data_IF_753166388851
#
_entry.id   IF_753166388851
#
_cell.length_a   1.000
_cell.length_b   1.000
_cell.length_c   1.000
_cell.angle_alpha   90.00
_cell.angle_beta   90.00
_cell.angle_gamma   90.00
#
_symmetry.space_group_name_H-M   'P 1'
#
loop_
_entity.id
_entity.type
_entity.pdbx_description
1 polymer ?
#
# COMPACT_ATOMS: atom_id res chain seq x y z
N UNK A 1 6.98 14.27 29.96
CA UNK A 1 7.93 13.46 31.33
C UNK A 1 9.35 13.75 31.07
N UNK A 2 10.11 14.01 31.98
CA UNK A 2 11.25 14.46 32.61
C UNK A 2 12.25 13.69 31.76
N UNK A 3 13.49 14.35 31.33
CA UNK A 3 14.75 13.51 30.97
C UNK A 3 15.02 12.31 32.11
N UNK A 4 15.38 12.77 33.43
CA UNK A 4 15.89 11.78 34.33
C UNK A 4 14.68 10.61 34.77
N UNK A 5 13.56 10.97 34.71
CA UNK A 5 12.22 10.60 34.65
C UNK A 5 12.20 9.25 33.87
N UNK A 6 12.34 9.92 32.47
CA UNK A 6 12.61 8.61 31.67
C UNK A 6 13.72 7.83 31.58
N UNK A 7 14.69 8.26 31.94
CA UNK A 7 15.95 7.53 32.39
C UNK A 7 16.15 6.44 33.31
N UNK A 8 14.99 7.21 34.26
CA UNK A 8 15.03 5.96 35.41
C UNK A 8 14.18 4.75 35.00
N UNK A 9 13.32 4.99 34.51
CA UNK A 9 12.41 3.90 33.52
C UNK A 9 12.38 3.02 33.02
N UNK A 10 13.42 3.52 32.04
CA UNK A 10 14.13 2.35 31.17
C UNK A 10 15.43 1.59 31.92
N UNK A 11 15.62 2.21 32.87
CA UNK A 11 16.73 1.14 33.88
C UNK A 11 15.98 0.37 34.86
N UNK A 12 14.70 0.39 35.29
CA UNK A 12 13.57 -0.20 35.84
C UNK A 12 13.22 -1.64 34.90
N UNK A 13 13.10 -0.95 33.43
CA UNK A 13 12.89 -2.05 32.11
C UNK A 13 14.01 -3.07 31.84
N UNK A 14 15.09 -2.46 31.95
CA UNK A 14 16.38 -3.04 31.48
C UNK A 14 16.77 -4.74 32.94
N UNK A 15 16.58 -3.51 34.47
CA UNK A 15 16.36 -4.46 35.36
C UNK A 15 15.43 -5.62 35.39
N UNK A 16 14.16 -4.93 35.18
CA UNK A 16 12.77 -6.86 34.82
C UNK A 16 13.32 -7.44 33.89
N UNK A 17 13.98 -7.18 32.88
CA UNK A 17 14.00 -8.21 31.44
C UNK A 17 15.78 -8.66 31.75
N UNK A 18 16.48 -8.21 32.57
CA UNK A 18 18.10 -8.93 32.94
C UNK A 18 18.55 -8.59 31.31
N UNK A 19 18.25 -7.09 30.71
CA UNK A 19 18.56 -7.10 29.85
C UNK A 19 19.10 -5.53 29.16
N UNK A 20 20.41 -5.41 28.85
CA UNK A 20 20.30 -3.66 28.31
C UNK A 20 19.67 -3.53 27.11
N UNK A 21 18.72 -2.53 27.15
CA UNK A 21 17.82 -2.06 25.71
C UNK A 21 18.33 -1.39 24.91
N UNK A 22 19.36 -0.45 25.46
CA UNK A 22 19.80 0.73 24.84
C UNK A 22 21.45 0.66 25.12
N UNK A 23 22.02 0.72 23.95
CA UNK A 23 23.52 1.23 24.15
C UNK A 23 23.44 2.70 23.90
N UNK A 24 24.90 3.67 24.61
CA UNK A 24 25.01 4.81 24.44
C UNK A 24 26.83 4.74 23.85
N UNK A 25 26.41 5.18 22.89
CA UNK A 25 27.59 5.53 22.27
C UNK A 25 28.17 7.14 22.22
N UNK A 26 29.08 7.11 23.24
CA UNK A 26 29.70 9.13 23.29
C UNK A 26 30.53 9.15 22.18
N UNK A 27 30.29 9.98 21.37
CA UNK A 27 31.52 10.71 20.38
C UNK A 27 31.51 11.85 20.70
N UNK A 28 32.39 12.69 19.95
CA UNK A 28 32.68 13.90 19.94
C UNK A 28 31.72 14.95 19.51
N UNK A 29 30.61 14.26 18.98
CA UNK A 29 29.63 15.56 18.91
C UNK A 29 28.12 15.33 19.19
N UNK A 30 28.25 14.34 20.47
CA UNK A 30 27.53 14.46 21.23
C UNK A 30 27.42 12.76 21.36
N UNK A 31 25.78 12.45 22.07
CA UNK A 31 25.72 10.81 22.62
C UNK A 31 24.67 10.19 21.52
N UNK A 32 24.81 8.90 21.01
CA UNK A 32 24.08 8.36 20.15
C UNK A 32 23.37 6.96 20.66
N UNK A 33 22.08 7.23 20.69
CA UNK A 33 21.35 6.09 21.42
C UNK A 33 20.99 4.81 20.16
N UNK A 34 21.49 4.12 20.67
CA UNK A 34 20.72 3.03 19.36
C UNK A 34 20.40 1.63 20.43
N UNK A 35 19.54 0.71 19.56
CA UNK A 35 19.02 -0.29 20.53
C UNK A 35 19.72 -1.38 20.41
N UNK A 36 20.04 -2.39 21.77
CA UNK A 36 20.22 -3.51 21.02
C UNK A 36 19.31 -4.88 20.65
N UNK A 37 20.12 -5.61 20.54
CA UNK A 37 19.61 -7.04 19.84
C UNK A 37 18.17 -7.37 20.88
N UNK A 38 18.54 -7.12 22.40
CA UNK A 38 16.95 -7.27 23.28
C UNK A 38 16.25 -5.87 23.11
N UNK A 39 16.69 -4.66 23.43
CA UNK A 39 16.27 -3.84 22.69
C UNK A 39 15.22 -3.85 21.58
N UNK A 40 15.28 -4.08 20.71
CA UNK A 40 15.04 -4.33 18.99
C UNK A 40 13.92 -5.01 19.14
N UNK A 41 13.93 -5.90 19.78
CA UNK A 41 13.06 -7.00 20.88
C UNK A 41 11.94 -6.78 21.49
N UNK A 42 12.71 -5.91 22.38
CA UNK A 42 11.61 -5.14 23.25
C UNK A 42 10.97 -4.33 22.72
N UNK A 43 11.46 -2.99 22.27
CA UNK A 43 10.78 -2.51 21.14
C UNK A 43 9.37 -2.80 20.34
N UNK A 44 9.37 -3.81 19.63
CA UNK A 44 8.56 -4.28 18.41
C UNK A 44 7.82 -4.67 19.56
N UNK A 45 7.93 -5.68 20.48
CA UNK A 45 6.06 -6.44 21.22
C UNK A 45 5.95 -5.22 21.97
N UNK A 46 6.53 -4.00 22.30
CA UNK A 46 6.08 -2.75 23.02
C UNK A 46 4.76 -2.40 22.17
N UNK A 47 5.53 -1.88 20.80
CA UNK A 47 4.76 -1.13 19.89
C UNK A 47 3.24 -2.71 19.48
N UNK A 48 3.51 -3.81 19.30
CA UNK A 48 2.35 -4.71 19.27
C UNK A 48 1.38 -4.23 20.92
N UNK A 49 1.92 -4.66 21.84
CA UNK A 49 1.11 -4.44 22.86
C UNK A 49 0.77 -2.79 23.04
N UNK A 50 0.72 -1.79 22.36
CA UNK A 50 0.26 -0.51 22.68
C UNK A 50 -0.96 -0.28 21.50
N UNK A 51 -0.46 -1.26 20.59
CA UNK A 51 -1.82 -1.27 19.13
C UNK A 51 -3.01 -2.36 19.52
N UNK A 52 -2.35 -3.44 20.77
CA UNK A 52 -3.56 -4.22 20.83
C UNK A 52 -4.16 -3.38 22.36
N UNK A 53 -3.81 -2.40 23.08
CA UNK A 53 -4.47 -1.71 24.20
C UNK A 53 -5.43 -0.44 23.09
N UNK A 54 -4.93 -0.03 22.33
CA UNK A 54 -5.86 0.78 21.42
C UNK A 54 -7.02 0.25 20.64
N UNK A 55 -6.77 -0.67 19.87
CA UNK A 55 -7.48 -1.66 19.56
C UNK A 55 -8.72 -1.72 20.11
N UNK A 56 -8.52 -2.41 21.67
CA UNK A 56 -9.33 -2.95 22.98
C UNK A 56 -10.37 -1.17 23.23
N UNK A 57 -9.36 -0.51 23.55
CA UNK A 57 -10.03 0.50 23.67
C UNK A 57 -11.11 1.16 23.12
N UNK A 58 -11.02 1.17 21.66
CA UNK A 58 -11.61 1.50 20.45
C UNK A 58 -13.13 0.80 20.32
N UNK A 59 -12.47 -0.70 20.57
CA UNK A 59 -14.07 -2.01 20.88
C UNK A 59 -14.47 -1.75 21.76
N UNK A 60 -14.38 -1.19 22.70
CA UNK A 60 -15.31 -0.98 24.06
C UNK A 60 -16.05 0.23 23.53
N UNK A 61 -15.35 1.70 23.14
CA UNK A 61 -15.73 2.84 22.93
C UNK A 61 -17.36 2.46 21.91
N UNK A 62 -16.89 1.34 20.85
CA UNK A 62 -17.96 1.07 19.62
C UNK A 62 -19.38 0.85 20.56
N UNK A 63 -19.36 -0.02 21.17
CA UNK A 63 -20.71 -0.12 21.89
C UNK A 63 -21.72 0.68 22.21
N UNK A 64 -20.87 2.16 21.71
CA UNK A 64 -21.68 3.46 21.94
C UNK A 64 -22.11 3.92 20.76
N UNK A 65 -22.34 3.38 19.47
CA UNK A 65 -22.92 3.45 18.16
C UNK A 65 -21.91 4.07 17.25
N UNK A 66 -20.95 5.00 17.48
CA UNK A 66 -20.08 5.72 16.39
C UNK A 66 -18.83 5.26 16.15
N UNK A 67 -18.65 5.55 14.71
CA UNK A 67 -17.41 4.71 14.44
C UNK A 67 -15.99 6.02 14.01
N UNK A 68 -15.32 6.14 14.91
CA UNK A 68 -14.18 6.99 15.28
C UNK A 68 -12.87 6.58 15.76
N UNK A 69 -11.77 7.40 15.18
CA UNK A 69 -10.63 6.51 15.85
C UNK A 69 -9.41 7.01 14.84
N UNK A 70 -8.91 6.06 14.51
CA UNK A 70 -7.41 6.14 13.17
C UNK A 70 -7.28 4.94 12.48
N UNK A 71 -7.68 4.91 11.13
CA UNK A 71 -7.14 3.67 10.37
C UNK A 71 -5.83 3.91 10.00
N UNK A 72 -4.96 2.81 10.10
CA UNK A 72 -3.83 2.81 9.98
C UNK A 72 -3.47 1.84 8.45
N UNK A 73 -3.27 2.01 7.76
CA UNK A 73 -2.79 1.66 6.60
C UNK A 73 -1.50 1.80 6.20
N UNK A 74 -0.42 0.00 5.68
CA UNK A 74 0.25 0.31 4.80
C UNK A 74 0.30 -0.28 3.44
N UNK A 75 0.63 0.30 2.51
CA UNK A 75 0.63 -0.16 1.18
C UNK A 75 1.68 0.36 0.64
N UNK A 76 1.89 -0.61 -0.66
CA UNK A 76 3.22 -0.18 -1.61
C UNK A 76 2.48 0.97 -2.18
N UNK A 77 3.92 1.97 -2.54
CA UNK A 77 3.56 3.53 -2.91
C UNK A 77 2.81 3.06 -4.28
N UNK A 78 2.58 2.19 -5.48
CA UNK A 78 1.42 2.13 -5.95
C UNK A 78 0.27 1.77 -6.26
N UNK A 79 -0.11 1.20 -5.21
CA UNK A 79 -1.55 0.67 -4.28
C UNK A 79 -2.00 1.83 -3.62
N UNK A 80 -1.55 3.22 -3.04
CA UNK A 80 -1.69 3.48 -2.34
C UNK A 80 -2.83 4.91 -2.95
N UNK A 81 -2.21 5.27 -4.63
CA UNK A 81 -3.15 5.67 -5.01
C UNK A 81 -4.63 5.87 -5.09
N UNK A 82 -5.24 5.10 -5.32
CA UNK A 82 -6.55 4.69 -5.19
C UNK A 82 -7.04 4.88 -4.02
N UNK A 83 -6.25 3.96 -2.96
CA UNK A 83 -7.13 4.17 -1.72
C UNK A 83 -6.90 6.09 -1.16
N UNK A 84 -5.90 6.34 -1.24
CA UNK A 84 -6.10 8.06 -0.85
C UNK A 84 -6.96 8.86 -2.13
N UNK A 85 -7.03 8.71 -3.16
CA UNK A 85 -7.68 9.07 -4.00
C UNK A 85 -9.04 9.15 -4.06
N UNK A 86 -9.67 7.82 -3.80
CA UNK A 86 -10.76 7.43 -4.02
C UNK A 86 -11.72 7.01 -3.42
N UNK A 87 -11.03 6.05 -2.53
CA UNK A 87 -11.52 4.86 -1.19
C UNK A 87 -11.75 5.95 0.28
N UNK A 88 -10.60 6.53 0.41
CA UNK A 88 -10.20 7.08 1.59
C UNK A 88 -11.41 8.30 1.83
N UNK A 89 -11.38 8.78 1.01
CA UNK A 89 -12.23 10.40 0.92
C UNK A 89 -13.92 10.14 1.07
N UNK A 90 -14.27 9.24 0.25
CA UNK A 90 -15.54 8.43 0.28
C UNK A 90 -15.58 7.95 1.69
N UNK A 91 -14.91 7.15 2.06
CA UNK A 91 -15.38 6.61 3.84
C UNK A 91 -15.46 7.84 4.80
N UNK A 92 -14.18 8.91 4.36
CA UNK A 92 -14.18 10.05 5.43
C UNK A 92 -15.71 10.84 5.33
N UNK A 93 -16.49 10.98 4.40
CA UNK A 93 -17.59 11.43 4.17
C UNK A 93 -18.61 10.96 4.60
N UNK A 94 -18.21 9.52 4.86
CA UNK A 94 -19.45 8.80 5.88
C UNK A 94 -19.02 8.48 7.14
N UNK A 95 -17.91 8.92 7.65
CA UNK A 95 -17.55 8.21 8.66
C UNK A 95 -16.58 9.52 9.27
N UNK A 96 -16.98 11.20 9.31
CA UNK A 96 -16.05 11.89 9.58
C UNK A 96 -15.30 12.12 10.74
N UNK A 97 -15.56 11.05 11.93
CA UNK A 97 -14.98 11.08 13.21
C UNK A 97 -13.42 9.78 13.09
N UNK A 98 -13.09 9.58 12.10
CA UNK A 98 -12.11 8.55 11.95
C UNK A 98 -11.11 9.46 10.86
N UNK A 99 -9.95 9.72 11.30
CA UNK A 99 -8.12 9.65 11.14
C UNK A 99 -7.79 8.59 10.41
N UNK A 100 -6.75 9.14 9.37
CA UNK A 100 -6.15 8.17 8.78
C UNK A 100 -4.30 8.72 9.02
N UNK A 101 -3.92 7.16 9.34
CA UNK A 101 -1.80 7.50 8.64
C UNK A 101 -2.03 6.24 7.62
N UNK A 102 -1.51 6.64 6.74
CA UNK A 102 -0.76 6.00 5.53
C UNK A 102 0.63 5.98 5.46
N UNK A 103 1.16 4.52 5.69
CA UNK A 103 2.18 4.20 5.28
C UNK A 103 3.11 3.57 4.20
N UNK A 104 3.26 4.40 3.50
CA UNK A 104 3.87 3.91 1.55
C UNK A 104 5.14 3.79 1.94
N UNK A 105 5.48 2.92 0.61
CA UNK A 105 7.13 2.09 0.78
C UNK A 105 7.38 1.07 -0.02
N UNK A 106 7.92 0.21 -0.04
CA UNK A 106 8.21 -1.20 -0.45
C UNK A 106 8.26 -2.40 0.59
N UNK A 107 7.16 -3.54 -0.39
CA UNK A 107 6.30 -4.74 0.29
C UNK A 107 7.22 -5.04 1.85
N UNK A 108 8.53 -4.93 2.07
CA UNK A 108 9.28 -5.17 3.01
C UNK A 108 8.96 -3.72 4.14
N UNK A 109 8.87 -2.45 3.72
CA UNK A 109 8.04 -1.70 4.60
C UNK A 109 6.40 -1.88 5.60
N UNK A 110 5.94 -2.47 4.74
CA UNK A 110 4.51 -3.29 4.72
C UNK A 110 4.58 -4.06 5.92
N UNK A 111 5.35 -4.86 5.44
CA UNK A 111 5.17 -6.25 6.71
C UNK A 111 5.63 -5.79 7.72
N UNK A 112 6.86 -4.54 7.92
CA UNK A 112 7.67 -4.16 9.05
C UNK A 112 6.28 -3.64 10.02
N UNK A 113 5.71 -2.67 8.86
CA UNK A 113 4.41 -2.04 9.72
C UNK A 113 3.30 -2.90 10.17
N UNK A 114 3.14 -4.08 9.51
CA UNK A 114 2.21 -4.80 9.98
C UNK A 114 2.59 -5.75 11.40
N UNK A 115 3.61 -6.19 11.14
CA UNK A 115 4.50 -6.76 12.33
C UNK A 115 4.99 -5.87 13.40
N UNK A 116 4.97 -5.21 13.67
CA UNK A 116 5.52 -4.15 14.87
C UNK A 116 4.22 -2.72 15.52
N UNK A 117 2.82 -3.32 14.67
CA UNK A 117 1.51 -3.01 14.97
C UNK A 117 1.51 -1.82 14.86
N UNK A 118 2.50 -0.96 13.91
CA UNK A 118 2.37 0.83 13.49
C UNK A 118 0.67 0.79 12.77
N UNK A 119 0.85 -0.84 11.71
CA UNK A 119 -0.58 -0.52 10.89
C UNK A 119 -1.12 -1.54 10.75
N UNK A 120 -2.14 -1.24 11.01
CA UNK A 120 -3.34 -2.86 11.10
C UNK A 120 -3.95 -3.79 9.77
N UNK A 121 -3.77 -3.03 8.89
CA UNK A 121 -4.08 -3.30 7.62
C UNK A 121 -3.06 -2.88 6.63
N UNK A 122 -2.62 -4.00 5.88
CA UNK A 122 -1.58 -3.95 4.56
C UNK A 122 -2.12 -3.76 3.44
N UNK A 123 -1.64 -3.47 2.36
CA UNK A 123 -2.01 -3.58 0.77
C UNK A 123 -1.08 -3.90 -0.02
N UNK A 124 -1.29 -5.60 -0.58
CA UNK A 124 -0.16 -6.22 -1.06
C UNK A 124 -0.66 -6.57 -2.18
N UNK A 125 0.33 -7.01 -3.19
CA UNK A 125 0.20 -8.39 -3.78
C UNK A 125 -0.08 -9.96 -3.72
N UNK A 126 -1.11 -10.16 -3.74
CA UNK A 126 -1.45 -11.72 -3.32
C UNK A 126 -0.22 -12.57 -3.54
N UNK A 127 0.75 -13.23 -4.48
CA UNK A 127 1.71 -13.39 -4.68
C UNK A 127 2.95 -13.09 -3.81
N UNK A 128 2.69 -12.27 -3.09
CA UNK A 128 3.84 -11.61 -2.27
C UNK A 128 3.38 -11.90 -0.93
N UNK A 129 2.49 -12.12 -0.09
CA UNK A 129 1.84 -12.53 0.56
C UNK A 129 2.36 -13.43 1.23
N UNK A 130 2.60 -13.72 2.38
CA UNK A 130 3.32 -15.12 3.41
C UNK A 130 1.87 -15.19 3.87
N UNK A 131 1.50 -16.39 3.99
CA UNK A 131 -0.15 -16.81 4.29
C UNK A 131 0.65 -17.31 5.96
N UNK A 132 1.70 -17.39 6.42
CA UNK A 132 2.00 -18.25 7.50
C UNK A 132 2.06 -17.11 8.38
N UNK A 133 2.23 -15.67 7.92
CA UNK A 133 2.32 -14.69 9.11
C UNK A 133 0.85 -13.47 8.88
N UNK A 134 0.68 -13.90 7.64
CA UNK A 134 -0.82 -12.85 7.55
C UNK A 134 -2.12 -13.36 7.10
N UNK A 135 -3.20 -12.80 7.74
CA UNK A 135 -4.60 -13.59 7.09
C UNK A 135 -4.66 -12.79 5.64
N UNK A 136 -5.40 -13.02 5.10
CA UNK A 136 -5.75 -12.49 4.19
C UNK A 136 -7.70 -12.16 3.81
N UNK A 137 -7.21 -10.63 3.81
CA UNK A 137 -9.20 -10.03 4.47
C UNK A 137 -10.24 -10.24 3.10
N UNK A 138 -9.55 -9.78 2.12
CA UNK A 138 -10.34 -9.80 0.94
C UNK A 138 -8.95 -9.45 -0.40
N UNK A 139 -9.58 -9.97 -1.65
CA UNK A 139 -8.66 -9.96 -2.51
C UNK A 139 -9.52 -9.25 -3.88
N UNK A 140 -9.24 -8.67 -4.85
CA UNK A 140 -9.23 -7.80 -5.68
C UNK A 140 -8.25 -7.85 -7.17
N UNK A 141 -9.24 -8.39 -8.18
CA UNK A 141 -8.16 -9.11 -9.39
C UNK A 141 -7.42 -7.17 -10.30
N UNK A 142 -6.51 -7.33 -10.65
CA UNK A 142 -5.90 -6.26 -11.43
C UNK A 142 -5.98 -7.21 -12.98
N UNK A 143 -6.51 -6.19 -13.69
CA UNK A 143 -5.90 -6.57 -15.13
C UNK A 143 -4.85 -5.54 -15.65
N UNK A 144 -4.29 -5.22 -16.68
CA UNK A 144 -3.54 -4.50 -17.28
C UNK A 144 -4.02 -3.29 -18.05
N UNK A 145 -4.16 -2.83 -18.02
CA UNK A 145 -4.70 -1.60 -19.00
C UNK A 145 -3.20 -0.59 -19.55
N UNK A 146 -4.11 -0.12 -20.66
CA UNK A 146 -3.39 0.51 -21.97
C UNK A 146 -4.11 2.25 -21.14
N UNK A 147 -3.35 3.10 -20.76
CA UNK A 147 -3.69 4.67 -20.34
C UNK A 147 -3.28 5.42 -21.16
N UNK A 148 -3.98 6.57 -22.52
CA UNK A 148 -3.06 7.52 -22.87
C UNK A 148 -4.01 8.34 -23.02
N UNK A 149 -3.39 9.16 -23.95
CA UNK A 149 -4.27 10.76 -24.64
C UNK A 149 -5.06 10.41 -25.29
N UNK A 150 -6.44 10.70 -26.33
CA UNK A 150 -7.15 10.35 -26.95
C UNK A 150 -6.62 11.54 -27.68
N UNK A 151 -6.44 12.59 -27.07
CA UNK A 151 -5.95 13.42 -28.39
C UNK A 151 -5.11 13.44 -28.88
N UNK A 152 -4.16 12.42 -28.53
CA UNK A 152 -2.75 12.26 -29.11
C UNK A 152 -2.72 10.98 -29.94
N UNK A 153 -3.40 9.72 -29.41
CA UNK A 153 -3.66 8.57 -30.32
C UNK A 153 -4.41 7.65 -30.18
N UNK A 154 -4.59 7.05 -31.68
CA UNK A 154 -5.68 7.12 -32.21
C UNK A 154 -7.06 7.81 -32.07
N UNK A 155 -6.62 9.13 -32.91
CA UNK A 155 -7.31 9.80 -33.10
C UNK A 155 -8.57 9.41 -33.71
N UNK A 156 -8.43 8.96 -35.00
CA UNK A 156 -8.76 8.62 -36.03
C UNK A 156 -10.15 7.39 -35.80
N UNK A 157 -9.81 6.63 -34.36
CA UNK A 157 -10.49 4.83 -34.20
C UNK A 157 -11.44 5.31 -34.00
N UNK A 158 -12.97 5.09 -34.38
CA UNK A 158 -14.29 5.20 -33.71
C UNK A 158 -14.51 3.69 -32.80
N UNK A 159 -13.63 3.39 -32.34
CA UNK A 159 -13.68 1.36 -32.05
C UNK A 159 -12.78 1.71 -30.75
N UNK A 160 -13.19 1.09 -29.75
CA UNK A 160 -12.64 1.28 -28.17
C UNK A 160 -11.66 -0.23 -28.48
N UNK A 161 -11.75 -1.17 -29.59
CA UNK A 161 -10.05 -1.62 -29.17
C UNK A 161 -8.55 -1.36 -29.28
N UNK A 162 -8.38 -1.69 -29.05
CA UNK A 162 -7.24 -1.84 -28.97
C UNK A 162 -6.28 -2.88 -28.90
N UNK A 163 -5.37 -3.43 -29.71
CA UNK A 163 -4.91 -4.88 -29.75
C UNK A 163 -3.09 -4.20 -28.55
N UNK A 164 -2.44 -5.73 -28.57
CA UNK A 164 -1.39 -5.36 -27.79
C UNK A 164 -0.48 -5.74 -29.09
N UNK A 165 -0.54 -5.83 -30.01
CA UNK A 165 0.43 -5.17 -31.53
C UNK A 165 0.20 -3.93 -31.49
N UNK A 166 -0.61 -3.43 -31.52
CA UNK A 166 -0.68 -1.86 -31.64
C UNK A 166 -0.18 -1.02 -30.67
N UNK A 167 -0.22 -1.81 -29.27
CA UNK A 167 0.82 -1.21 -27.81
C UNK A 167 2.03 -1.23 -28.35
N UNK A 168 2.89 -2.15 -29.30
CA UNK A 168 3.78 -3.12 -29.12
C UNK A 168 4.42 -1.58 -29.83
N UNK A 169 3.66 -0.87 -30.65
CA UNK A 169 4.54 0.31 -31.70
C UNK A 169 4.70 1.55 -30.87
N UNK A 170 3.77 1.54 -29.68
CA UNK A 170 3.71 2.97 -28.63
C UNK A 170 5.06 3.06 -28.30
N UNK A 171 5.81 4.18 -27.83
CA UNK A 171 6.32 4.78 -26.43
C UNK A 171 5.62 4.30 -25.53
N UNK A 172 6.24 3.87 -25.04
CA UNK A 172 5.96 3.03 -23.45
C UNK A 172 6.06 3.99 -22.21
N UNK A 173 5.09 3.84 -21.22
CA UNK A 173 5.57 4.10 -19.54
C UNK A 173 5.34 2.94 -19.25
N UNK A 174 5.87 2.34 -17.96
CA UNK A 174 5.59 1.29 -17.64
C UNK A 174 5.96 1.55 -15.83
N UNK A 175 4.93 0.96 -15.17
CA UNK A 175 4.93 0.66 -13.65
C UNK A 175 5.66 -0.68 -13.49
N UNK A 176 6.07 -0.59 -12.45
CA UNK A 176 7.08 -1.92 -12.00
C UNK A 176 6.04 -2.95 -11.54
N UNK A 177 4.20 -2.86 -11.75
CA UNK A 177 3.58 -3.95 -11.52
C UNK A 177 3.39 -4.27 -13.06
N UNK A 178 3.27 -3.29 -14.19
CA UNK A 178 3.22 -3.84 -15.17
C UNK A 178 4.74 -4.75 -16.15
N UNK A 179 5.63 -4.59 -15.50
CA UNK A 179 6.71 -5.10 -15.91
C UNK A 179 6.89 -6.44 -15.24
N UNK A 180 5.96 -6.62 -14.53
CA UNK A 180 5.83 -7.86 -13.78
C UNK A 180 5.06 -8.56 -14.48
N UNK A 181 3.76 -8.01 -14.83
CA UNK A 181 2.69 -8.47 -15.68
C UNK A 181 3.21 -8.93 -16.95
N UNK A 182 4.15 -8.06 -17.64
CA UNK A 182 3.95 -8.57 -18.60
C UNK A 182 5.11 -9.35 -19.24
N UNK A 183 6.38 -9.82 -18.11
CA UNK A 183 7.30 -10.51 -17.87
C UNK A 183 6.49 -11.88 -18.01
N UNK A 184 5.48 -12.19 -16.60
CA UNK A 184 4.70 -12.96 -16.41
C UNK A 184 3.82 -13.83 -17.51
N UNK A 185 3.57 -12.95 -17.97
CA UNK A 185 2.70 -13.04 -19.81
C UNK A 185 3.60 -14.47 -20.60
N UNK A 186 4.70 -14.11 -21.06
CA UNK A 186 5.52 -14.85 -22.21
C UNK A 186 4.95 -14.50 -23.34
N UNK A 187 4.40 -13.81 -23.45
CA UNK A 187 3.54 -12.66 -24.46
C UNK A 187 4.82 -11.59 -25.41
N UNK A 188 5.70 -11.69 -24.82
CA UNK A 188 6.66 -10.62 -25.69
C UNK A 188 8.09 -10.43 -24.36
N UNK A 189 9.37 -9.75 -25.01
CA UNK A 189 10.51 -10.00 -24.21
C UNK A 189 10.23 -8.81 -23.92
N UNK A 190 10.84 -7.84 -22.78
CA UNK A 190 10.80 -6.27 -22.83
C UNK A 190 11.51 -5.77 -23.54
N UNK A 191 12.85 -6.38 -24.35
CA UNK A 191 13.37 -5.97 -25.22
C UNK A 191 12.67 -5.37 -26.18
N UNK A 192 12.14 -6.03 -26.93
CA UNK A 192 10.72 -6.04 -27.79
C UNK A 192 9.84 -4.44 -27.65
N UNK A 193 10.13 -3.79 -26.58
CA UNK A 193 9.10 -3.26 -26.05
C UNK A 193 9.96 -2.14 -26.32
N UNK A 194 9.47 -0.61 -26.77
CA UNK A 194 9.81 0.88 -27.06
C UNK A 194 9.00 1.41 -25.18
N UNK A 195 9.98 1.01 -24.56
CA UNK A 195 10.00 1.54 -23.19
C UNK A 195 10.76 2.68 -22.92
N UNK A 196 10.10 4.32 -22.70
CA UNK A 196 10.88 5.22 -22.58
C UNK A 196 10.89 5.41 -21.29
N UNK A 197 10.08 5.24 -20.27
CA UNK A 197 9.71 5.39 -19.30
C UNK A 197 9.57 3.85 -18.28
N UNK A 198 10.25 3.46 -17.08
CA UNK A 198 9.88 2.53 -16.23
C UNK A 198 10.17 3.27 -15.00
N UNK A 199 8.79 3.55 -14.26
CA UNK A 199 8.55 3.93 -12.99
C UNK A 199 8.65 2.75 -11.45
N UNK A 200 8.82 3.68 -10.48
CA UNK A 200 8.16 2.55 -9.49
C UNK A 200 6.56 2.74 -9.51
N UNK A 201 5.85 3.51 -9.75
CA UNK A 201 4.48 4.16 -9.13
C UNK A 201 3.75 3.95 -10.62
N UNK A 202 2.65 3.73 -10.67
CA UNK A 202 1.24 3.70 -11.50
C UNK A 202 1.23 5.20 -11.92
N UNK A 203 1.22 6.05 -10.70
CA UNK A 203 0.85 7.23 -10.69
C UNK A 203 1.95 8.56 -11.66
N UNK A 204 3.24 7.96 -11.97
CA UNK A 204 4.37 8.30 -12.24
C UNK A 204 4.08 7.90 -13.75
N UNK A 205 4.20 6.73 -13.96
CA UNK A 205 3.82 6.12 -15.45
C UNK A 205 2.36 7.08 -16.19
N UNK A 206 1.17 7.16 -15.41
CA UNK A 206 -0.01 7.64 -15.59
C UNK A 206 0.65 8.83 -16.33
N UNK A 207 1.34 10.09 -15.01
CA UNK A 207 1.76 11.35 -15.87
C UNK A 207 2.07 11.31 -17.26
N UNK A 208 3.35 10.54 -17.20
CA UNK A 208 3.89 10.49 -18.55
C UNK A 208 2.78 10.45 -19.67
N UNK A 209 1.87 9.63 -19.91
CA UNK A 209 1.02 9.34 -20.29
C UNK A 209 0.23 10.58 -20.87
N UNK A 210 0.30 11.26 -19.28
CA UNK A 210 -0.68 12.35 -19.33
C UNK A 210 -0.51 13.77 -20.33
N UNK A 211 1.31 13.65 -20.53
CA UNK A 211 1.97 14.65 -21.71
C UNK A 211 1.90 14.34 -23.01
N UNK A 212 1.34 13.14 -23.07
CA UNK A 212 0.35 13.00 -24.88
C UNK A 212 2.03 12.39 -25.60
N UNK A 213 3.28 11.70 -24.58
CA UNK A 213 4.13 11.15 -24.72
C UNK A 213 4.45 9.94 -25.04
N UNK A 214 3.39 9.27 -24.46
CA UNK A 214 3.70 7.78 -24.69
C UNK A 214 2.12 7.25 -24.13
N UNK A 215 2.05 5.99 -23.96
CA UNK A 215 0.95 4.71 -23.77
C UNK A 215 1.54 4.24 -22.51
N UNK A 216 0.82 4.26 -21.54
CA UNK A 216 1.12 3.86 -20.28
C UNK A 216 0.68 2.17 -20.03
N UNK A 217 1.09 1.64 -19.81
CA UNK A 217 0.58 0.24 -19.18
C UNK A 217 0.44 0.34 -17.80
N UNK A 218 -0.61 0.32 -17.21
CA UNK A 218 -0.60 -0.12 -15.54
C UNK A 218 -1.31 -0.87 -15.19
N UNK A 219 -0.97 -2.13 -13.86
CA UNK A 219 -2.35 -2.61 -13.35
C UNK A 219 -3.37 -2.32 -12.68
N UNK A 220 -4.81 -2.23 -12.97
CA UNK A 220 -5.99 -1.59 -12.16
C UNK A 220 -6.75 -2.53 -11.79
N UNK A 221 -7.81 -1.96 -10.75
CA UNK A 221 -8.76 -2.97 -10.72
C UNK A 221 -9.88 -2.24 -12.06
N UNK A 222 -10.90 -2.27 -12.17
CA UNK A 222 -12.40 -1.96 -13.02
C UNK A 222 -13.02 -1.01 -12.50
N UNK A 223 -12.81 -0.81 -10.96
CA UNK A 223 -13.45 0.55 -10.86
C UNK A 223 -12.50 1.65 -10.37
N UNK A 224 -10.97 1.76 -10.55
CA UNK A 224 -10.10 2.01 -10.09
C UNK A 224 -10.11 3.78 -11.43
N UNK A 225 -10.48 4.83 -10.99
CA UNK A 225 -10.92 5.47 -11.45
C UNK A 225 -9.71 6.69 -12.33
N UNK A 226 -9.42 6.69 -13.19
CA UNK A 226 -8.49 7.91 -13.73
C UNK A 226 -8.93 9.02 -13.91
N UNK A 227 -8.40 10.06 -13.03
CA UNK A 227 -8.57 11.72 -12.72
C UNK A 227 -8.00 12.80 -13.91
N UNK A 228 -8.03 12.86 -15.67
CA UNK A 228 -7.63 13.03 -16.16
C UNK A 228 -8.75 13.00 -17.64
N UNK A 229 -9.14 14.30 -17.48
CA UNK A 229 -10.75 14.43 -18.49
C UNK A 229 -9.92 14.03 -19.86
N UNK A 230 -8.60 13.88 -20.28
CA UNK A 230 -8.26 13.37 -21.77
C UNK A 230 -8.07 12.09 -21.92
N UNK A 231 -7.63 11.35 -20.98
CA UNK A 231 -7.08 9.95 -21.09
C UNK A 231 -8.03 8.98 -21.10
N UNK A 232 -7.91 8.04 -21.91
CA UNK A 232 -8.59 7.20 -22.48
C UNK A 232 -8.19 5.46 -21.37
N UNK A 233 -8.67 4.63 -20.73
CA UNK A 233 -8.48 3.59 -20.42
C UNK A 233 -9.17 2.56 -21.25
N UNK A 234 -8.06 1.14 -21.74
CA UNK A 234 -8.33 0.10 -22.14
C UNK A 234 -7.81 -1.19 -21.47
N UNK A 235 -8.50 -1.62 -21.69
CA UNK A 235 -7.94 -3.64 -21.10
C UNK A 235 -7.28 -3.58 -21.96
N UNK A 236 -6.65 -4.48 -21.40
CA UNK A 236 -5.60 -5.74 -22.51
C UNK A 236 -6.06 -6.86 -21.97
N UNK A 237 -7.10 -8.17 -22.60
CA UNK A 237 -7.34 -9.40 -22.32
C UNK A 237 -6.54 -10.15 -22.47
N UNK A 238 -5.35 -9.97 -23.20
CA UNK A 238 -3.79 -10.72 -22.80
C UNK A 238 -3.71 -11.19 -21.98
N UNK A 239 -3.38 -9.93 -21.41
CA UNK A 239 -2.66 -10.40 -19.86
C UNK A 239 -3.94 -10.61 -19.01
N UNK A 240 -4.48 -11.34 -19.28
CA UNK A 240 -5.34 -11.76 -17.91
C UNK A 240 -4.77 -13.66 -17.24
N UNK A 241 -4.44 -13.38 -15.90
CA UNK A 241 -3.77 -13.84 -14.93
C UNK A 241 -4.23 -13.94 -13.39
N UNK A 242 -3.45 -14.11 -12.48
CA UNK A 242 -4.02 -14.05 -11.14
C UNK A 242 -3.30 -12.81 -10.68
N UNK A 243 -3.19 -11.91 -11.35
CA UNK A 243 -2.69 -10.68 -10.83
C UNK A 243 -4.09 -9.59 -9.83
N UNK A 244 -4.02 -9.94 -8.45
CA UNK A 244 -4.52 -10.13 -7.34
C UNK A 244 -3.72 -8.36 -6.46
N UNK A 245 -4.44 -7.78 -6.12
CA UNK A 245 -4.19 -7.50 -4.54
C UNK A 245 -4.59 -7.91 -3.56
N UNK A 246 -4.33 -7.88 -2.46
CA UNK A 246 -5.02 -8.01 -1.28
C UNK A 246 -4.86 -7.24 -0.20
N UNK A 247 -5.81 -6.89 0.79
CA UNK A 247 -6.04 -6.78 1.88
C UNK A 247 -5.42 -7.48 3.20
N UNK A 248 -4.64 -7.06 3.94
CA UNK A 248 -3.82 -8.66 4.78
C UNK A 248 -3.80 -7.74 6.29
N UNK A 249 -3.62 -8.11 7.25
CA UNK A 249 -3.48 -7.90 8.42
C UNK A 249 -2.56 -9.03 9.15
N UNK A 250 -1.92 -8.56 9.92
CA UNK A 250 -1.14 -9.57 10.83
C UNK A 250 -2.26 -10.77 11.62
N UNK A 251 -1.54 -12.28 11.11
CA UNK A 251 -2.14 -13.57 11.41
C UNK A 251 -2.53 -13.55 13.02
N UNK A 252 -3.68 -13.95 13.16
CA UNK A 252 -4.51 -14.27 14.58
C UNK A 252 -4.72 -12.58 15.14
N UNK A 253 -4.49 -11.23 14.76
CA UNK A 253 -4.74 -9.93 15.02
C UNK A 253 -6.41 -9.51 15.05
N UNK A 254 -6.96 -9.21 15.63
CA UNK A 254 -8.59 -8.47 15.19
C UNK A 254 -7.96 -6.99 14.94
N UNK A 255 -9.34 -7.18 13.83
CA UNK A 255 -9.18 -5.46 13.13
C UNK A 255 -9.86 -4.87 14.64
N UNK A 256 -9.21 -3.19 14.62
CA UNK A 256 -10.04 -2.66 15.03
C UNK A 256 -10.95 -2.16 14.54
N UNK A 257 -12.41 -1.42 15.48
CA UNK A 257 -13.84 -1.56 14.44
C UNK A 257 -13.70 -0.75 13.36
N UNK A 258 -12.75 0.20 13.34
CA UNK A 258 -12.76 1.18 11.95
C UNK A 258 -12.01 0.54 11.18
N UNK A 259 -10.99 -0.29 11.16
CA UNK A 259 -10.65 -1.11 10.20
C UNK A 259 -11.68 -2.14 9.28
N UNK A 260 -12.14 -3.10 10.21
CA UNK A 260 -13.48 -3.65 10.06
C UNK A 260 -14.55 -2.91 9.21
N UNK A 261 -14.58 -1.92 9.69
CA UNK A 261 -16.25 -0.65 8.91
C UNK A 261 -15.19 -0.17 7.35
N UNK A 262 -14.16 -0.38 7.16
CA UNK A 262 -13.34 0.41 6.26
C UNK A 262 -13.49 -1.05 5.48
N UNK A 263 -12.84 -2.63 5.44
CA UNK A 263 -12.94 -3.50 5.49
C UNK A 263 -14.45 -3.69 4.16
N UNK A 264 -15.60 -4.05 5.39
CA UNK A 264 -16.86 -3.65 4.65
C UNK A 264 -17.39 -2.31 3.91
N UNK A 265 -17.11 -1.45 4.17
CA UNK A 265 -17.09 -0.09 2.88
C UNK A 265 -16.35 -0.49 2.03
N UNK A 266 -15.11 -0.86 1.57
CA UNK A 266 -14.61 -1.54 0.73
C UNK A 266 -15.34 -2.70 -0.09
N UNK A 267 -15.50 -3.66 0.30
CA UNK A 267 -15.86 -4.65 -0.35
C UNK A 267 -17.91 -3.88 -0.62
N UNK A 268 -18.49 -3.01 -0.06
CA UNK A 268 -19.89 -3.07 -0.73
C UNK A 268 -19.41 -1.70 -1.64
N UNK A 269 -18.07 -1.09 -1.61
CA UNK A 269 -17.60 0.25 -3.01
C UNK A 269 -17.43 -0.69 -4.25
N UNK A 270 -16.66 -1.92 -4.19
CA UNK A 270 -16.41 -2.64 -5.25
C UNK A 270 -17.12 -4.04 -5.72
#
# INVERSE_FOLDING_TARGET
>A
ITQPALSKQLKYLEAEFGAQLINIKRGQRGSNLQLTDAGKIFYEKAQQLCSIEESTYNAVQQLNSRIEGTLRIATSASRSTPIVQQYLPAFSMKYPSVHFEIYEGLMTNVVNQLINGSAELGIANIQMVDTDKFDILLTQEEHLYAIFRRDVFWTDREHDTITWEDIKKCPLSLSGGSVRMIMQSSLTDMEQLNAVAITTTKSSAIEWASSGRTVSLVPMDAKELINHRKMARIKLPEFSGDFKKAFITLKGHALSPVAQQFIDFYKAYV
#
